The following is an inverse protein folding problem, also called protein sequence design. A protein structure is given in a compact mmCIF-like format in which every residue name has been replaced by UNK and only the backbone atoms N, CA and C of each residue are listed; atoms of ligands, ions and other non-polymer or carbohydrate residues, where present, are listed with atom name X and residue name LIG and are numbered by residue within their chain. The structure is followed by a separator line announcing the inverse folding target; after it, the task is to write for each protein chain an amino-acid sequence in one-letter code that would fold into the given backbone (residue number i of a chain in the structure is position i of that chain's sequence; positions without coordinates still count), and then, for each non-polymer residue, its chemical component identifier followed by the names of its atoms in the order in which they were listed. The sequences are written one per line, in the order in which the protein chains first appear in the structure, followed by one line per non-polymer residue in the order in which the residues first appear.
data_IF_182764333814
#
_entry.id   IF_182764333814
#
_cell.length_a   1.000
_cell.length_b   1.000
_cell.length_c   1.000
_cell.angle_alpha   90.00
_cell.angle_beta   90.00
_cell.angle_gamma   90.00
#
_symmetry.space_group_name_H-M   'P 1'
#
loop_
_entity.id
_entity.type
_entity.pdbx_description
1 polymer ?
#
# COMPACT_ATOMS: atom_id res chain seq x y z
N UNK A 1 -13.61 -8.31 -8.28
CA UNK A 1 -12.91 -9.05 -8.63
C UNK A 1 -12.17 -9.22 -7.92
N UNK A 2 -11.73 -10.85 -7.46
CA UNK A 2 -11.02 -11.26 -6.64
C UNK A 2 -9.88 -10.77 -6.18
N UNK A 3 -9.57 -9.71 -5.13
CA UNK A 3 -8.57 -9.21 -4.51
C UNK A 3 -7.97 -9.47 -2.98
N UNK A 4 -6.48 -9.58 -3.13
CA UNK A 4 -6.05 -9.98 -1.90
C UNK A 4 -5.09 -8.38 -1.03
N UNK A 5 -4.97 -8.20 -0.48
CA UNK A 5 -4.48 -7.12 0.10
C UNK A 5 -3.30 -7.81 0.80
N UNK A 6 -2.04 -7.29 1.27
CA UNK A 6 -0.41 -7.49 1.73
C UNK A 6 0.42 -6.46 2.25
N UNK A 7 -0.03 -6.31 3.92
CA UNK A 7 0.22 -4.80 4.26
C UNK A 7 0.97 -5.51 5.39
N UNK A 8 1.93 -4.15 5.84
CA UNK A 8 2.81 -4.56 7.42
C UNK A 8 1.71 -4.27 8.38
N UNK A 9 1.57 -5.32 9.94
CA UNK A 9 0.89 -5.20 10.74
C UNK A 9 2.27 -3.94 11.63
N UNK A 10 1.58 -2.78 11.86
CA UNK A 10 2.47 -1.89 12.81
C UNK A 10 1.84 -1.93 14.42
N UNK A 11 2.41 -2.39 15.15
CA UNK A 11 1.87 -2.73 16.54
C UNK A 11 2.14 -1.55 17.17
N UNK A 12 2.93 -0.25 16.43
CA UNK A 12 2.60 1.18 17.52
C UNK A 12 2.30 1.71 16.73
N UNK A 13 1.61 1.66 15.64
CA UNK A 13 1.57 2.29 14.40
C UNK A 13 2.42 3.73 13.88
N UNK A 14 1.40 4.98 13.89
CA UNK A 14 2.08 6.19 13.48
C UNK A 14 2.11 6.30 14.29
N UNK A 15 1.09 7.44 15.25
CA UNK A 15 1.02 8.17 16.42
C UNK A 15 -0.03 8.38 16.85
N UNK A 16 -0.48 8.71 17.83
CA UNK A 16 -2.11 9.07 18.54
C UNK A 16 -1.68 11.14 18.94
N UNK A 17 -2.46 11.62 18.14
CA UNK A 17 -2.30 13.19 18.35
C UNK A 17 -2.69 13.76 19.31
N UNK A 18 -2.13 14.27 20.22
CA UNK A 18 -3.13 14.86 21.50
C UNK A 18 -3.12 16.85 21.04
N UNK A 19 -3.94 17.90 21.47
CA UNK A 19 -3.80 18.99 20.96
C UNK A 19 -3.97 19.73 22.87
N UNK A 20 -3.22 20.38 23.35
CA UNK A 20 -3.67 20.70 24.55
C UNK A 20 -4.86 22.21 24.33
N UNK A 21 -4.84 22.92 25.31
CA UNK A 21 -5.72 23.99 25.03
C UNK A 21 -5.52 25.19 24.33
N UNK A 22 -4.15 25.02 24.15
CA UNK A 22 -3.29 26.24 23.64
C UNK A 22 -2.71 25.99 21.74
N UNK A 23 -3.29 24.83 21.26
CA UNK A 23 -3.51 24.41 20.32
C UNK A 23 -1.90 23.70 20.32
N UNK A 24 -1.34 23.22 20.84
CA UNK A 24 0.03 23.38 20.72
C UNK A 24 -0.22 21.31 20.56
N UNK A 25 0.50 20.48 19.58
CA UNK A 25 0.25 19.06 19.59
C UNK A 25 1.76 18.14 20.00
N UNK A 26 1.19 17.32 20.64
CA UNK A 26 2.10 16.14 21.54
C UNK A 26 1.89 14.65 20.56
N UNK A 27 2.44 13.96 20.62
CA UNK A 27 2.28 12.66 19.85
C UNK A 27 2.81 11.80 20.95
N UNK A 28 2.02 10.40 20.90
CA UNK A 28 2.50 9.31 21.38
C UNK A 28 2.10 7.92 20.54
N UNK A 29 2.50 6.80 20.93
CA UNK A 29 2.87 5.75 20.13
C UNK A 29 1.39 5.30 20.51
N UNK A 30 0.53 4.91 19.01
CA UNK A 30 -0.37 3.95 19.27
C UNK A 30 -0.78 2.72 19.64
N UNK A 31 -0.26 1.85 20.43
CA UNK A 31 -0.14 0.82 20.86
C UNK A 31 -1.65 0.23 21.11
N UNK A 32 -2.01 -0.91 20.21
CA UNK A 32 -2.98 -1.85 20.35
C UNK A 32 -2.35 -3.36 20.13
N UNK A 33 -3.27 -4.13 20.46
CA UNK A 33 -3.28 -5.76 20.54
C UNK A 33 -3.89 -6.34 18.96
N UNK A 34 -3.29 -6.77 18.47
CA UNK A 34 -3.75 -7.21 16.66
C UNK A 34 -4.70 -8.39 17.53
N UNK A 35 -5.07 -8.97 18.03
CA UNK A 35 -5.90 -10.37 18.64
C UNK A 35 -6.91 -9.40 18.75
N UNK A 36 -7.53 -8.38 18.96
CA UNK A 36 -8.66 -7.34 19.00
C UNK A 36 -9.15 -7.17 18.26
N UNK A 37 -8.54 -7.61 16.34
CA UNK A 37 -8.96 -7.25 15.50
C UNK A 37 -9.08 -8.21 14.08
N UNK A 38 -7.76 -8.92 14.58
CA UNK A 38 -6.94 -9.58 13.37
C UNK A 38 -7.32 -11.29 13.96
N UNK A 39 -7.15 -11.73 12.92
CA UNK A 39 -6.80 -13.38 13.10
C UNK A 39 -5.37 -13.59 12.81
N UNK A 40 -4.91 -14.49 13.85
CA UNK A 40 -3.67 -14.98 13.58
C UNK A 40 -3.93 -16.41 12.69
N UNK A 41 -3.06 -16.63 11.27
CA UNK A 41 -2.82 -17.40 10.26
C UNK A 41 -1.74 -18.50 10.97
N UNK A 42 -2.05 -19.72 11.10
CA UNK A 42 -1.00 -20.23 11.28
C UNK A 42 0.07 -20.99 10.39
N UNK A 43 0.62 -20.15 9.67
CA UNK A 43 1.76 -20.09 8.77
C UNK A 43 3.15 -19.29 8.91
N UNK A 44 4.08 -19.80 8.72
CA UNK A 44 5.16 -18.95 8.97
C UNK A 44 6.23 -18.70 7.50
N UNK A 45 6.90 -17.83 7.30
CA UNK A 45 7.69 -18.24 6.36
C UNK A 45 9.00 -17.35 6.97
N UNK A 46 10.18 -17.24 5.76
CA UNK A 46 11.26 -16.28 6.23
C UNK A 46 11.49 -15.88 5.35
N UNK A 47 12.77 -14.35 5.22
CA UNK A 47 13.17 -13.55 4.52
C UNK A 47 14.84 -13.87 5.91
N UNK A 48 15.40 -13.74 4.61
CA UNK A 48 17.26 -13.22 4.69
C UNK A 48 17.38 -11.83 4.80
N UNK A 49 17.60 -11.44 5.94
CA UNK A 49 17.88 -10.20 6.10
C UNK A 49 19.24 -9.95 7.07
N UNK A 50 20.70 -9.26 5.58
CA UNK A 50 21.98 -9.65 6.89
C UNK A 50 22.73 -11.09 7.35
N UNK A 51 22.31 -11.66 6.36
CA UNK A 51 23.03 -13.06 7.01
C UNK A 51 21.70 -14.16 7.39
N UNK A 52 20.83 -13.53 8.26
CA UNK A 52 20.03 -13.98 9.40
C UNK A 52 18.48 -13.96 8.54
N UNK A 53 17.66 -15.36 9.09
CA UNK A 53 16.44 -15.74 9.11
C UNK A 53 15.93 -14.86 9.85
N UNK A 54 15.03 -14.01 9.23
CA UNK A 54 13.75 -13.47 9.83
C UNK A 54 12.52 -13.85 9.71
N UNK A 55 11.72 -14.50 10.88
CA UNK A 55 10.67 -15.52 10.65
C UNK A 55 9.19 -13.96 10.36
N UNK A 56 8.22 -14.71 9.55
CA UNK A 56 7.03 -13.77 8.67
C UNK A 56 6.16 -14.38 9.55
N UNK A 57 5.35 -13.81 10.28
CA UNK A 57 3.56 -14.75 10.12
C UNK A 57 2.63 -13.36 10.18
N UNK A 58 1.20 -14.24 8.96
CA UNK A 58 1.06 -13.50 8.92
C UNK A 58 -0.49 -13.52 10.11
N UNK A 59 -1.14 -11.90 9.83
CA UNK A 59 -2.94 -12.17 10.35
C UNK A 59 -3.22 -11.91 9.41
N UNK A 60 -4.87 -12.17 9.82
CA UNK A 60 -5.89 -11.61 8.62
C UNK A 60 -6.64 -11.05 8.97
N UNK A 61 -7.42 -10.11 8.06
CA UNK A 61 -8.63 -9.68 8.41
C UNK A 61 -9.99 -9.57 6.87
N UNK A 62 -10.82 -10.08 7.10
CA UNK A 62 -11.61 -9.91 5.90
C UNK A 62 -12.66 -8.80 6.11
N UNK A 63 -12.31 -8.10 5.21
CA UNK A 63 -12.90 -6.73 5.04
C UNK A 63 -14.29 -7.11 4.15
N UNK A 64 -15.62 -6.66 4.90
CA UNK A 64 -17.02 -7.18 3.94
C UNK A 64 -17.57 -6.08 3.60
N UNK A 65 -17.58 -5.84 2.18
CA UNK A 65 -18.22 -4.11 1.67
C UNK A 65 -19.79 -4.20 1.64
N UNK A 66 -20.23 -3.26 1.02
CA UNK A 66 -21.47 -3.22 1.31
C UNK A 66 -22.80 -4.24 0.86
N UNK A 67 -22.05 -4.52 -0.88
CA UNK A 67 -22.58 -5.43 -1.32
C UNK A 67 -22.40 -7.16 -0.98
N UNK A 68 -21.75 -7.73 0.31
CA UNK A 68 -21.51 -8.90 0.70
C UNK A 68 -20.62 -9.35 -0.05
N UNK A 69 -19.76 -8.30 -0.90
CA UNK A 69 -18.23 -9.15 -1.44
C UNK A 69 -17.37 -9.33 -0.24
N UNK A 70 -16.44 -10.04 -0.14
CA UNK A 70 -15.06 -10.22 0.83
C UNK A 70 -13.74 -9.58 0.01
N UNK A 71 -13.23 -8.92 0.63
CA UNK A 71 -11.86 -8.74 0.53
C UNK A 71 -10.93 -9.18 1.67
N UNK A 72 -9.75 -10.13 1.63
CA UNK A 72 -9.15 -10.59 2.64
C UNK A 72 -7.90 -9.51 2.55
N UNK A 73 -7.23 -9.22 3.64
CA UNK A 73 -6.30 -8.62 4.04
C UNK A 73 -5.26 -9.63 4.94
N UNK A 74 -4.31 -9.61 4.87
CA UNK A 74 -3.25 -10.13 5.70
C UNK A 74 -1.76 -9.10 5.87
N UNK A 75 -1.95 -9.03 7.29
CA UNK A 75 -0.86 -8.39 7.88
C UNK A 75 0.51 -8.96 8.50
N UNK A 76 1.24 -8.48 7.82
CA UNK A 76 2.84 -9.29 7.94
C UNK A 76 3.34 -8.86 9.26
N UNK A 77 3.55 -9.80 9.92
CA UNK A 77 4.19 -9.59 11.67
C UNK A 77 5.58 -10.28 11.71
N UNK A 78 6.38 -9.92 12.06
CA UNK A 78 7.69 -9.99 12.56
C UNK A 78 7.75 -10.54 14.16
N UNK A 79 7.38 -10.01 15.15
CA UNK A 79 6.72 -10.03 16.04
C UNK A 79 6.44 -11.62 17.18
N UNK A 80 7.81 -12.58 16.87
CA UNK A 80 7.71 -14.30 17.11
C UNK A 80 8.76 -14.55 17.84
N UNK A 81 8.85 -15.24 18.98
CA UNK A 81 9.68 -15.36 19.85
C UNK A 81 10.91 -15.89 19.22
N UNK A 82 11.26 -16.43 17.76
CA UNK A 82 12.41 -17.04 17.34
C UNK A 82 13.01 -15.60 16.71
N UNK A 83 12.24 -14.71 16.40
CA UNK A 83 13.29 -14.01 15.68
C UNK A 83 13.88 -12.89 17.32
N UNK A 84 15.18 -12.33 16.90
CA UNK A 84 15.98 -11.01 18.04
C UNK A 84 15.10 -10.08 18.03
N UNK A 85 15.04 -9.41 19.30
CA UNK A 85 14.27 -8.26 19.36
C UNK A 85 14.53 -7.26 18.28
N UNK A 86 15.47 -6.97 17.94
CA UNK A 86 15.59 -6.05 16.86
C UNK A 86 14.74 -6.90 15.43
N UNK A 87 14.96 -7.92 15.23
CA UNK A 87 13.91 -8.49 14.10
C UNK A 87 12.34 -8.27 14.11
N UNK A 88 11.85 -8.59 15.51
CA UNK A 88 10.43 -8.51 15.98
C UNK A 88 9.83 -6.81 15.91
N UNK A 89 10.93 -5.75 16.04
CA UNK A 89 10.62 -4.51 16.03
C UNK A 89 10.49 -3.76 14.58
N UNK A 90 11.28 -4.53 13.46
CA UNK A 90 11.26 -4.41 11.99
C UNK A 90 9.64 -3.79 11.36
N UNK A 91 8.51 -4.49 12.19
CA UNK A 91 7.13 -3.82 11.31
C UNK A 91 6.45 -2.94 12.66
N UNK A 92 7.13 -2.09 13.05
CA UNK A 92 6.20 -2.12 14.85
C UNK A 92 6.07 -0.43 13.77
N UNK A 93 6.64 0.35 13.54
CA UNK A 93 6.21 1.68 13.25
C UNK A 93 6.12 2.11 11.32
N UNK A 94 4.85 2.69 11.56
CA UNK A 94 4.40 3.37 10.11
C UNK A 94 5.72 4.45 9.45
N UNK A 95 6.21 4.69 8.69
CA UNK A 95 7.02 5.74 8.75
C UNK A 95 8.52 6.20 9.88
N UNK A 96 8.63 4.98 10.56
CA UNK A 96 9.74 5.29 11.41
C UNK A 96 11.03 4.91 10.80
N UNK A 97 11.57 5.50 12.06
CA UNK A 97 13.33 4.55 11.10
C UNK A 97 14.25 5.53 10.47
N UNK A 98 15.57 5.03 10.21
CA UNK A 98 16.32 5.52 9.39
C UNK A 98 16.29 4.42 7.85
N UNK A 99 16.87 4.31 6.96
CA UNK A 99 16.90 3.92 6.20
C UNK A 99 16.89 2.98 5.76
N UNK A 100 17.86 1.80 7.01
CA UNK A 100 18.30 0.66 7.48
C UNK A 100 16.79 -0.14 7.72
N UNK A 101 15.88 0.73 8.24
CA UNK A 101 15.01 0.14 9.62
C UNK A 101 13.43 0.20 7.97
N UNK A 102 13.93 1.08 7.20
CA UNK A 102 12.37 1.25 6.37
C UNK A 102 13.18 -0.03 4.73
N UNK A 103 14.46 -0.36 5.18
CA UNK A 103 14.72 -1.11 3.80
C UNK A 103 14.51 -3.20 4.23
N UNK A 104 14.27 -3.14 5.53
CA UNK A 104 14.24 -3.87 6.10
C UNK A 104 12.77 -4.05 5.95
N UNK A 105 12.27 -3.04 6.42
CA UNK A 105 10.53 -3.22 5.92
C UNK A 105 9.90 -3.10 4.62
N UNK A 106 11.09 -3.13 3.57
CA UNK A 106 10.30 -3.04 2.46
C UNK A 106 10.67 -4.66 1.84
N UNK A 107 11.70 -5.27 2.16
CA UNK A 107 11.93 -6.55 2.24
C UNK A 107 10.97 -7.63 2.68
N UNK A 108 10.17 -7.60 3.69
CA UNK A 108 9.46 -7.96 4.64
C UNK A 108 8.29 -7.88 4.02
N UNK A 109 7.69 -6.85 3.33
CA UNK A 109 6.65 -6.22 2.35
C UNK A 109 6.65 -7.41 1.14
N UNK A 110 7.59 -6.77 0.41
CA UNK A 110 7.68 -7.52 -1.08
C UNK A 110 7.87 -8.38 -1.06
N UNK A 111 9.06 -9.55 -0.24
CA UNK A 111 9.69 -10.80 -0.31
C UNK A 111 8.95 -11.69 0.33
N UNK A 112 8.92 -11.27 1.46
CA UNK A 112 7.86 -11.50 2.58
C UNK A 112 6.25 -12.00 2.28
N UNK A 113 6.25 -11.10 1.60
CA UNK A 113 4.52 -10.71 0.92
C UNK A 113 4.07 -11.45 -0.45
N UNK A 114 5.15 -11.98 -0.88
CA UNK A 114 5.33 -13.11 -2.06
C UNK A 114 5.66 -14.54 -1.14
N UNK A 115 6.09 -14.78 -0.85
CA UNK A 115 6.20 -16.06 0.11
C UNK A 115 4.95 -16.28 1.06
N UNK A 116 4.48 -15.05 1.47
CA UNK A 116 3.48 -15.60 2.43
C UNK A 116 1.89 -16.02 1.14
N UNK A 117 2.03 -15.60 0.39
CA UNK A 117 0.74 -15.61 -0.52
C UNK A 117 1.36 -17.03 -1.06
N UNK A 118 2.77 -17.37 -1.61
CA UNK A 118 2.49 -19.11 -1.97
C UNK A 118 2.36 -19.37 -0.71
N UNK A 119 2.48 -19.84 0.56
CA UNK A 119 2.58 -20.43 1.33
C UNK A 119 0.57 -20.64 1.83
N UNK A 120 0.36 -19.49 1.59
CA UNK A 120 -1.56 -19.86 1.34
C UNK A 120 -2.03 -20.50 0.59
N UNK A 121 -1.07 -21.14 -0.51
CA UNK A 121 -1.30 -21.37 -1.46
C UNK A 121 -1.95 -21.04 -2.70
N UNK A 122 -1.80 -19.60 -2.65
CA UNK A 122 -1.88 -18.51 -3.95
C UNK A 122 -0.47 -18.87 -5.33
N UNK A 123 -1.06 -19.70 -6.04
CA UNK A 123 -0.10 -19.80 -7.11
C UNK A 123 -0.78 -19.17 -8.18
N UNK A 124 -2.04 -18.95 -8.71
CA UNK A 124 -2.20 -18.39 -9.93
C UNK A 124 -2.74 -17.17 -9.84
N UNK A 125 -1.53 -15.85 -9.10
CA UNK A 125 -1.86 -14.48 -9.10
C UNK A 125 -2.04 -13.89 -10.63
N UNK A 126 -2.68 -13.67 -10.91
CA UNK A 126 -2.74 -12.88 -12.71
C UNK A 126 -2.62 -11.10 -12.44
N UNK A 127 -2.17 -10.68 -11.35
CA UNK A 127 -1.59 -9.34 -11.52
C UNK A 127 -1.08 -9.03 -10.16
N UNK A 128 0.18 -8.64 -9.90
CA UNK A 128 0.81 -7.98 -8.52
C UNK A 128 0.46 -5.99 -8.65
N UNK A 129 -0.09 -5.95 -7.68
CA UNK A 129 -0.31 -3.94 -7.85
C UNK A 129 0.55 -3.54 -6.40
N UNK A 130 1.78 -3.00 -7.07
CA UNK A 130 2.13 -2.66 -5.78
C UNK A 130 1.63 -0.84 -6.03
N UNK A 131 1.58 -0.87 -4.60
CA UNK A 131 0.78 1.01 -4.53
C UNK A 131 2.02 1.26 -3.76
N UNK A 132 2.77 2.48 -4.52
CA UNK A 132 4.30 2.76 -4.30
C UNK A 132 5.28 1.73 -4.06
N UNK A 133 6.74 2.67 -4.04
CA UNK A 133 7.74 2.40 -4.33
C UNK A 133 8.06 1.13 -3.02
N UNK A 134 7.82 1.11 -1.90
CA UNK A 134 7.95 0.28 -0.61
C UNK A 134 7.37 -0.67 -0.87
N UNK A 135 6.91 -1.01 -1.76
CA UNK A 135 6.61 -2.76 -2.22
C UNK A 135 7.46 -3.33 -3.18
N UNK A 136 8.40 -2.79 -3.81
CA UNK A 136 8.58 -3.16 -5.65
C UNK A 136 9.49 -4.05 -5.36
N UNK A 137 10.46 -4.24 -3.86
CA UNK A 137 10.79 -5.67 -3.68
C UNK A 137 10.16 -6.93 -4.29
N UNK A 138 8.72 -6.93 -4.41
CA UNK A 138 8.13 -8.36 -4.79
C UNK A 138 8.40 -9.03 -6.48
N UNK A 139 9.03 -7.59 -7.17
CA UNK A 139 9.47 -8.11 -7.81
C UNK A 139 10.62 -8.75 -8.06
N UNK A 140 11.73 -9.01 -6.96
CA UNK A 140 12.92 -9.91 -6.70
C UNK A 140 12.33 -10.95 -6.61
N UNK A 141 11.95 -11.66 -5.56
CA UNK A 141 10.88 -12.97 -5.31
C UNK A 141 10.17 -12.99 -6.73
N UNK A 142 9.84 -12.53 -7.48
CA UNK A 142 9.06 -12.78 -9.10
C UNK A 142 10.14 -13.01 -9.43
N UNK A 143 11.11 -12.41 -10.18
CA UNK A 143 12.62 -12.43 -10.64
C UNK A 143 12.94 -14.02 -10.45
N UNK A 144 13.31 -14.17 -8.69
CA UNK A 144 13.68 -15.73 -8.65
C UNK A 144 12.99 -16.65 -9.17
N UNK A 145 11.39 -16.38 -8.70
CA UNK A 145 10.71 -17.74 -9.21
C UNK A 145 11.05 -18.16 -10.93
N UNK A 146 11.16 -16.75 -11.83
CA UNK A 146 11.00 -17.48 -12.83
C UNK A 146 12.78 -17.60 -13.60
N UNK A 147 13.49 -17.24 -12.82
CA UNK A 147 15.35 -17.68 -12.94
C UNK A 147 14.95 -19.41 -12.51
N UNK A 148 14.52 -19.67 -11.10
CA UNK A 148 14.24 -20.86 -11.34
C UNK A 148 13.23 -21.87 -12.04
N UNK A 149 12.27 -21.61 -13.01
CA UNK A 149 11.08 -21.97 -13.37
C UNK A 149 11.80 -22.67 -14.91
N UNK A 150 12.66 -21.54 -15.44
CA UNK A 150 12.92 -21.51 -16.74
C UNK A 150 14.38 -22.29 -16.69
N UNK A 151 14.76 -22.25 -15.59
CA UNK A 151 16.23 -23.18 -15.35
C UNK A 151 17.55 -21.87 -16.11
N UNK A 152 17.98 -20.95 -16.09
CA UNK A 152 18.72 -19.97 -16.23
C UNK A 152 19.60 -19.61 -15.13
N UNK A 153 20.80 -19.54 -15.59
CA UNK A 153 21.81 -19.06 -14.25
C UNK A 153 21.41 -17.06 -14.18
N UNK A 154 20.66 -16.50 -15.09
CA UNK A 154 20.93 -15.10 -14.63
C UNK A 154 19.01 -14.69 -15.09
N UNK A 155 19.26 -13.26 -15.10
CA UNK A 155 18.02 -12.25 -15.18
C UNK A 155 18.22 -12.45 -17.20
N UNK A 156 17.07 -13.01 -17.85
CA UNK A 156 17.28 -12.62 -19.70
C UNK A 156 16.09 -11.60 -19.58
N UNK A 157 16.01 -11.16 -20.97
CA UNK A 157 14.83 -10.37 -21.35
C UNK A 157 13.61 -10.97 -21.41
N UNK A 158 13.03 -12.60 -21.55
CA UNK A 158 11.74 -13.26 -21.67
C UNK A 158 11.38 -13.17 -19.71
N UNK A 159 12.47 -13.44 -19.18
CA UNK A 159 12.49 -13.60 -17.78
C UNK A 159 11.85 -12.26 -17.10
N UNK A 160 12.63 -11.29 -17.24
CA UNK A 160 12.27 -9.99 -17.17
C UNK A 160 10.53 -9.62 -17.90
N UNK A 161 10.50 -9.64 -19.16
CA UNK A 161 9.17 -9.23 -19.81
C UNK A 161 8.30 -10.05 -18.85
N UNK A 162 8.26 -11.67 -18.51
CA UNK A 162 7.09 -12.45 -17.88
C UNK A 162 6.90 -11.83 -16.81
N UNK A 163 7.58 -11.58 -16.18
CA UNK A 163 7.61 -10.44 -14.34
C UNK A 163 7.09 -8.92 -14.81
N UNK A 164 7.58 -7.95 -15.59
CA UNK A 164 6.88 -7.13 -15.88
C UNK A 164 5.26 -7.29 -16.42
N UNK A 165 4.61 -8.37 -17.24
CA UNK A 165 3.36 -8.28 -17.37
C UNK A 165 2.44 -8.82 -16.65
N UNK A 166 3.05 -9.17 -15.20
CA UNK A 166 2.62 -9.23 -14.05
C UNK A 166 2.46 -7.84 -13.52
N UNK A 167 2.86 -7.31 -13.40
CA UNK A 167 3.06 -6.32 -12.82
C UNK A 167 2.01 -5.01 -12.68
N UNK A 168 1.38 -3.92 -12.09
CA UNK A 168 1.21 -2.98 -11.96
C UNK A 168 1.53 -2.18 -10.97
N UNK A 169 1.72 -0.53 -11.20
CA UNK A 169 2.63 0.55 -10.46
C UNK A 169 1.47 1.71 -10.31
N UNK A 170 1.66 1.99 -9.19
CA UNK A 170 0.62 3.16 -9.11
C UNK A 170 1.45 4.18 -7.92
N UNK A 171 1.72 5.14 -8.59
CA UNK A 171 2.85 6.06 -7.45
C UNK A 171 1.75 7.46 -6.60
N UNK A 172 1.97 7.16 -5.72
CA UNK A 172 1.02 8.24 -5.09
C UNK A 172 1.83 9.89 -4.70
N UNK A 173 3.15 10.14 -4.66
CA UNK A 173 3.78 10.96 -4.49
C UNK A 173 4.51 11.42 -5.92
N UNK A 174 4.00 12.54 -5.71
CA UNK A 174 4.97 13.58 -7.08
C UNK A 174 5.75 14.52 -6.89
N UNK A 175 6.98 13.85 -5.92
CA UNK A 175 7.93 14.89 -4.98
C UNK A 175 9.04 13.57 -5.12
N UNK A 176 10.16 14.40 -5.61
CA UNK A 176 11.25 13.60 -5.46
C UNK A 176 12.09 13.11 -4.67
N UNK A 177 11.96 13.86 -3.57
CA UNK A 177 12.59 13.57 -1.95
C UNK A 177 12.01 12.67 -1.47
N UNK A 178 10.62 12.66 -1.75
CA UNK A 178 9.56 11.03 -1.31
C UNK A 178 9.92 10.04 -1.80
N UNK A 179 10.54 9.70 -2.68
CA UNK A 179 11.15 8.49 -3.04
C UNK A 179 12.23 7.63 -2.10
N UNK A 180 11.66 6.56 -2.20
CA UNK A 180 13.07 5.64 -1.68
C UNK A 180 14.29 5.50 -2.39
N UNK A 181 15.47 5.67 -1.32
CA UNK A 181 16.32 5.33 -1.92
C UNK A 181 17.22 4.68 -1.24
N UNK A 182 18.25 3.87 -1.27
CA UNK A 182 18.70 3.31 -0.95
C UNK A 182 20.64 3.28 -1.46
N UNK A 183 21.23 3.72 -0.45
CA UNK A 183 22.92 3.26 -1.32
C UNK A 183 23.16 1.69 -1.16
N UNK A 184 23.91 1.61 -2.41
CA UNK A 184 24.40 0.14 -3.24
C UNK A 184 24.86 -1.03 -2.31
N UNK A 185 26.10 -0.03 -1.41
CA UNK A 185 26.46 -1.07 -0.38
C UNK A 185 25.47 -1.32 0.48
N UNK A 186 24.76 -0.66 1.36
CA UNK A 186 23.84 -1.08 2.30
C UNK A 186 22.82 -1.99 1.77
N UNK A 187 22.30 -1.97 0.25
CA UNK A 187 21.61 -2.97 -0.40
C UNK A 187 22.21 -4.54 -0.59
N UNK A 188 23.14 -4.44 -0.71
CA UNK A 188 24.02 -5.27 -0.76
C UNK A 188 24.39 -6.23 0.65
N UNK A 189 25.06 -5.33 1.55
CA UNK A 189 25.02 -5.99 3.00
C UNK A 189 23.58 -6.64 3.30
N UNK A 190 22.38 -6.04 2.98
CA UNK A 190 21.40 -5.92 3.32
C UNK A 190 20.65 -7.48 2.84
N UNK A 191 20.67 -7.50 1.67
CA UNK A 191 20.14 -8.16 1.03
C UNK A 191 20.94 -9.71 0.52
N UNK A 192 22.34 -9.44 0.80
CA UNK A 192 23.35 -10.38 0.43
C UNK A 192 23.51 -10.71 -1.23
N UNK A 193 25.02 -11.45 -1.85
CA UNK A 193 25.39 -11.27 -3.01
C UNK A 193 24.29 -11.86 -3.75
N UNK A 194 23.31 -12.75 -3.68
CA UNK A 194 22.93 -13.43 -4.36
C UNK A 194 21.33 -12.23 -5.08
N UNK A 195 20.84 -11.71 -4.07
CA UNK A 195 20.11 -11.22 -4.44
C UNK A 195 20.25 -9.89 -4.90
N UNK A 196 20.83 -9.25 -4.78
CA UNK A 196 22.13 -8.20 -5.07
C UNK A 196 22.29 -8.06 -7.10
N UNK A 197 22.84 -9.41 -6.91
CA UNK A 197 23.09 -9.95 -8.17
C UNK A 197 22.13 -9.69 -9.26
N UNK A 198 20.83 -10.42 -9.06
CA UNK A 198 19.45 -10.50 -9.68
C UNK A 198 19.21 -8.71 -9.89
N UNK A 199 19.32 -7.70 -8.52
CA UNK A 199 19.07 -6.33 -8.66
C UNK A 199 20.12 -5.89 -9.88
N UNK A 200 21.18 -5.87 -9.68
CA UNK A 200 22.22 -5.48 -10.36
C UNK A 200 22.00 -5.91 -11.80
N UNK A 201 21.34 -6.70 -12.33
CA UNK A 201 21.33 -7.24 -13.52
C UNK A 201 19.76 -6.88 -14.03
N UNK A 202 18.82 -6.48 -13.51
CA UNK A 202 17.45 -5.63 -13.91
C UNK A 202 17.75 -4.36 -13.66
N UNK A 203 19.10 -3.81 -14.09
CA UNK A 203 19.50 -2.46 -14.34
C UNK A 203 18.71 -1.49 -13.59
N UNK A 204 18.06 -1.43 -12.82
CA UNK A 204 17.27 0.05 -12.47
C UNK A 204 18.06 0.88 -11.20
N UNK A 205 19.07 0.78 -11.61
CA UNK A 205 19.76 1.69 -10.42
C UNK A 205 19.90 3.44 -11.10
N UNK A 206 19.99 3.95 -10.41
CA UNK A 206 20.75 5.08 -10.20
C UNK A 206 20.99 6.26 -9.71
N UNK A 207 22.57 6.66 -9.65
CA UNK A 207 23.16 7.66 -9.02
C UNK A 207 23.53 6.86 -7.82
N UNK A 208 24.37 5.59 -8.35
CA UNK A 208 24.98 4.36 -7.03
C UNK A 208 24.15 4.63 -5.85
N UNK A 209 22.41 4.28 -6.28
CA UNK A 209 21.45 4.12 -5.41
C UNK A 209 20.26 2.92 -5.95
N UNK A 210 19.70 2.03 -5.22
CA UNK A 210 18.38 1.27 -5.46
C UNK A 210 17.40 2.56 -5.62
N UNK A 211 16.56 3.05 -6.55
CA UNK A 211 15.36 3.62 -6.45
C UNK A 211 13.97 2.60 -6.54
N UNK A 212 13.30 3.09 -5.54
CA UNK A 212 12.34 1.70 -5.38
C UNK A 212 11.04 1.87 -6.48
N UNK A 213 10.92 3.04 -6.38
CA UNK A 213 10.17 3.86 -7.54
C UNK A 213 10.07 3.52 -8.67
N UNK A 214 11.69 3.87 -9.24
CA UNK A 214 12.29 3.44 -10.62
C UNK A 214 12.35 1.86 -11.15
N UNK A 215 12.40 0.51 -9.89
CA UNK A 215 12.58 -0.52 -10.12
C UNK A 215 10.91 -0.86 -10.19
N UNK A 216 10.03 -0.15 -9.65
CA UNK A 216 8.10 -0.53 -9.91
C UNK A 216 7.93 0.04 -11.48
N UNK A 217 8.42 1.08 -11.56
CA UNK A 217 8.01 1.57 -12.73
C UNK A 217 8.76 0.83 -14.64
N UNK A 218 10.15 -0.06 -13.62
CA UNK A 218 11.08 -0.40 -14.71
C UNK A 218 10.33 -2.21 -15.09
N UNK A 219 9.45 -2.56 -13.82
CA UNK A 219 8.93 -4.00 -14.16
C UNK A 219 7.46 -3.79 -13.84
N UNK A 220 6.94 -2.84 -14.58
CA UNK A 220 5.66 -2.87 -14.44
C UNK A 220 4.97 -2.55 -16.10
N UNK A 221 3.88 -3.15 -16.62
CA UNK A 221 3.09 -3.29 -18.10
C UNK A 221 2.25 -1.86 -17.76
N UNK A 222 1.07 -1.68 -16.36
CA UNK A 222 0.52 -0.46 -16.48
C UNK A 222 1.50 0.11 -15.79
N UNK A 223 1.23 1.84 -15.55
CA UNK A 223 1.68 2.50 -14.35
C UNK A 223 0.42 3.43 -14.21
N UNK A 224 -0.04 4.01 -13.71
CA UNK A 224 -0.39 5.37 -12.92
C UNK A 224 -0.14 6.36 -11.86
N UNK A 225 -0.75 7.21 -11.96
CA UNK A 225 -0.62 8.01 -10.73
C UNK A 225 -2.23 8.38 -10.14
N UNK A 226 -2.32 8.70 -9.22
CA UNK A 226 -4.02 8.91 -8.73
C UNK A 226 -4.40 10.04 -8.72
N UNK A 227 -4.13 11.55 -9.60
CA UNK A 227 -5.15 12.06 -10.39
C UNK A 227 -4.54 12.85 -11.49
N UNK A 228 -5.53 13.43 -12.73
CA UNK A 228 -4.97 13.92 -13.59
C UNK A 228 -3.37 14.78 -13.13
N UNK A 229 -4.25 15.48 -12.11
CA UNK A 229 -2.47 17.02 -11.85
C UNK A 229 -1.27 16.01 -11.76
N UNK A 230 -1.59 14.52 -11.02
CA UNK A 230 -0.41 13.82 -10.54
C UNK A 230 0.18 12.98 -12.02
N UNK A 231 -0.59 12.55 -12.90
CA UNK A 231 0.04 12.28 -13.58
C UNK A 231 0.87 13.07 -14.37
N UNK A 232 0.35 14.48 -15.00
CA UNK A 232 1.37 15.50 -15.42
C UNK A 232 2.64 15.62 -14.63
N UNK A 233 2.46 15.46 -13.56
CA UNK A 233 3.97 16.10 -12.74
C UNK A 233 4.53 14.68 -12.65
N UNK A 234 4.21 13.68 -12.63
CA UNK A 234 5.09 12.32 -12.77
C UNK A 234 5.72 11.86 -13.99
N UNK A 235 4.98 12.60 -14.68
CA UNK A 235 4.99 12.54 -16.50
C UNK A 235 6.30 13.19 -17.22
N UNK A 236 6.32 14.48 -15.96
CA UNK A 236 7.65 15.40 -15.99
C UNK A 236 9.02 14.34 -15.34
N UNK A 237 8.71 14.05 -14.29
CA UNK A 237 9.87 13.05 -13.15
C UNK A 237 10.01 12.05 -13.54
N UNK A 238 9.31 11.04 -14.64
CA UNK A 238 9.67 9.71 -15.28
C UNK A 238 9.48 10.33 -16.90
N UNK A 239 10.05 10.76 -17.77
CA UNK A 239 9.45 11.00 -19.35
C UNK A 239 10.03 9.65 -19.76
N UNK A 240 10.45 9.15 -19.24
CA UNK A 240 10.93 7.52 -20.41
C UNK A 240 9.42 6.41 -19.77
N UNK A 241 9.02 6.89 -19.09
CA UNK A 241 7.41 5.83 -18.77
C UNK A 241 5.83 6.43 -18.80
N UNK A 242 5.20 5.64 -19.85
CA UNK A 242 4.09 6.14 -19.97
C UNK A 242 3.18 5.80 -18.51
N UNK A 243 2.93 7.17 -17.94
CA UNK A 243 2.27 7.02 -17.02
C UNK A 243 0.70 7.41 -17.38
N UNK A 244 -0.44 6.69 -16.73
CA UNK A 244 -2.06 7.55 -16.75
C UNK A 244 -2.64 7.73 -15.62
N UNK A 245 -3.50 8.09 -15.44
CA UNK A 245 -4.36 8.77 -14.08
C UNK A 245 -5.98 8.07 -14.29
N UNK A 246 -5.56 7.49 -12.94
CA UNK A 246 -7.31 7.03 -12.44
C UNK A 246 -7.02 7.43 -11.07
N UNK A 247 -8.21 8.08 -11.09
CA UNK A 247 -8.45 8.98 -9.85
C UNK A 247 -8.92 8.26 -8.99
N UNK A 248 -8.53 8.23 -7.55
CA UNK A 248 -8.44 7.90 -6.50
C UNK A 248 -10.39 7.89 -5.93
N UNK A 249 -10.84 6.23 -5.63
CA UNK A 249 -12.28 6.02 -5.30
C UNK A 249 -12.48 6.86 -4.22
N UNK A 250 -13.46 7.07 -4.19
CA UNK A 250 -14.47 7.52 -2.80
C UNK A 250 -15.17 6.41 -2.06
N UNK A 251 -15.19 5.84 -1.19
CA UNK A 251 -16.31 4.88 -0.59
C UNK A 251 -17.40 5.79 0.18
N UNK A 252 -18.67 6.13 -0.41
CA UNK A 252 -19.43 7.54 0.16
C UNK A 252 -20.15 6.63 1.20
N UNK A 253 -20.17 5.41 1.53
CA UNK A 253 -20.80 4.98 2.83
C UNK A 253 -19.98 5.03 3.98
N UNK A 254 -18.51 5.06 3.26
CA UNK A 254 -17.96 5.20 5.19
C UNK A 254 -17.63 6.73 5.49
N UNK A 255 -17.48 7.83 4.21
CA UNK A 255 -16.96 9.12 4.33
C UNK A 255 -18.23 9.93 4.80
N UNK A 256 -19.60 9.54 4.22
CA UNK A 256 -20.28 10.35 4.92
C UNK A 256 -21.21 10.19 6.02
N UNK A 257 -21.34 11.84 6.71
CA UNK A 257 -21.64 12.02 8.41
C UNK A 257 -23.01 11.03 8.72
N UNK A 258 -22.65 10.94 10.15
CA UNK A 258 -24.43 10.19 10.48
C UNK A 258 -25.48 10.54 10.35
N UNK A 259 -25.82 12.30 10.34
CA UNK A 259 -27.30 12.98 9.83
C UNK A 259 -27.42 12.68 8.21
N UNK A 260 -26.11 12.76 7.82
CA UNK A 260 -26.47 12.33 5.61
C UNK A 260 -26.47 11.21 5.25
N UNK A 261 -25.96 10.06 6.06
CA UNK A 261 -26.42 9.14 5.99
C UNK A 261 -27.84 8.30 6.46
N UNK A 262 -28.50 8.81 7.50
CA UNK A 262 -29.57 8.55 7.96
C UNK A 262 -30.52 9.71 7.09
N UNK A 263 -30.37 10.81 6.20
CA UNK A 263 -30.66 11.33 5.34
C UNK A 263 -31.14 10.58 4.00
N UNK A 264 -30.17 10.19 3.37
CA UNK A 264 -29.52 9.49 2.13
C UNK A 264 -30.35 7.66 2.23
N UNK A 265 -30.31 7.15 3.49
CA UNK A 265 -31.05 5.96 3.54
C UNK A 265 -32.58 6.26 3.32
N UNK A 266 -33.00 7.11 4.37
CA UNK A 266 -34.22 7.70 3.99
C UNK A 266 -35.11 8.32 2.42
N UNK A 267 -34.07 8.51 1.47
CA UNK A 267 -34.90 9.38 0.53
C UNK A 267 -34.29 8.76 -0.85
N UNK A 268 -33.02 8.33 -0.61
CA UNK A 268 -32.66 7.54 -1.51
C UNK A 268 -31.65 5.74 -1.31
N UNK A 269 -32.59 5.03 -0.91
CA UNK A 269 -32.24 3.75 -0.25
C UNK A 269 -31.25 3.07 -1.01
N UNK A 270 -31.05 3.26 -2.39
CA UNK A 270 -30.18 2.06 -2.72
C UNK A 270 -28.57 2.62 -2.93
N UNK A 271 -28.84 4.34 -2.39
CA UNK A 271 -27.18 4.85 -2.40
C UNK A 271 -26.25 3.99 -2.26
N UNK A 272 -26.56 3.30 -1.70
CA UNK A 272 -24.99 2.50 -0.79
C UNK A 272 -24.71 1.02 -1.41
N UNK A 273 -25.43 0.96 -2.54
CA UNK A 273 -25.27 -0.41 -3.52
C UNK A 273 -24.72 0.44 -4.85
N UNK A 274 -25.06 1.52 -5.34
CA UNK A 274 -24.77 2.61 -6.09
C UNK A 274 -24.67 3.72 -5.91
N UNK A 275 -23.81 4.47 -5.67
CA UNK A 275 -23.44 6.15 -5.04
C UNK A 275 -23.97 6.80 -6.40
N UNK A 276 -24.06 6.29 -7.75
CA UNK A 276 -24.75 7.21 -8.99
C UNK A 276 -26.30 7.74 -8.24
N UNK A 277 -26.94 7.31 -7.68
CA UNK A 277 -28.36 7.68 -6.97
C UNK A 277 -28.38 9.02 -6.41
N UNK A 278 -27.15 8.92 -5.43
CA UNK A 278 -26.72 10.10 -4.69
C UNK A 278 -26.77 12.12 -5.71
N UNK A 279 -27.29 11.54 -6.75
CA UNK A 279 -27.08 12.68 -7.97
C UNK A 279 -28.78 13.32 -7.95
N UNK A 280 -29.82 12.29 -7.44
CA UNK A 280 -30.80 12.31 -7.82
C UNK A 280 -31.29 13.52 -5.81
N UNK A 281 -30.31 13.37 -5.23
CA UNK A 281 -30.45 14.53 -3.95
C UNK A 281 -30.31 15.95 -4.56
N UNK A 282 -29.69 16.05 -5.25
CA UNK A 282 -29.73 17.48 -5.70
C UNK A 282 -31.63 18.30 -5.59
N UNK A 283 -32.01 17.43 -6.15
CA UNK A 283 -33.83 18.03 -6.16
C UNK A 283 -34.45 18.36 -4.70
N UNK A 284 -34.15 17.15 -3.64
CA UNK A 284 -34.62 17.21 -2.26
C UNK A 284 -33.82 18.45 -1.50
N UNK A 285 -32.89 18.62 -1.51
CA UNK A 285 -32.00 19.42 -0.81
C UNK A 285 -32.30 21.08 -1.83
N UNK A 286 -33.39 20.97 -2.24
CA UNK A 286 -33.59 22.30 -2.94
C UNK A 286 -34.85 22.83 -2.65
N UNK A 287 -36.11 21.47 -1.86
CA UNK A 287 -37.09 21.64 -1.43
C UNK A 287 -36.92 20.87 -0.08
N UNK A 288 -35.58 21.52 0.70
CA UNK A 288 -35.40 21.55 2.08
C UNK A 288 -35.14 22.30 2.87
N UNK A 289 -35.81 23.12 3.52
CA UNK A 289 -35.81 24.65 3.92
C UNK A 289 -34.63 24.60 4.74
N UNK A 290 -33.41 25.49 4.62
CA UNK A 290 -32.25 25.63 5.37
C UNK A 290 -32.76 26.35 6.63
N UNK A 291 -31.66 25.93 7.36
CA UNK A 291 -31.56 26.90 9.03
C UNK A 291 -31.20 28.52 8.57
N UNK A 292 -30.52 28.56 7.41
CA UNK A 292 -30.20 29.74 6.87
C UNK A 292 -31.50 30.58 5.97
N UNK A 293 -32.40 29.88 5.53
CA UNK A 293 -33.13 30.56 4.54
C UNK A 293 -34.13 31.47 5.39
N UNK A 294 -34.17 30.56 7.19
CA UNK A 294 -34.79 31.73 7.91
C UNK A 294 -34.24 32.75 8.58
N UNK A 295 -33.21 33.44 8.40
CA UNK A 295 -32.05 34.13 8.67
C UNK A 295 -32.23 35.30 7.50
N UNK A 296 -32.62 34.75 6.37
CA UNK A 296 -32.85 36.25 5.14
C UNK A 296 -34.35 36.84 5.25
N UNK A 297 -35.71 36.15 5.70
CA UNK A 297 -37.01 36.56 5.44
C UNK A 297 -36.62 37.89 6.93
N UNK A 298 -35.94 37.50 7.76
CA UNK A 298 -35.77 38.70 9.24
C UNK A 298 -34.64 39.81 8.61
N UNK A 299 -34.10 40.29 7.59
CA UNK A 299 -33.81 41.39 7.17
C UNK A 299 -34.80 42.63 6.71
N UNK A 300 -35.09 43.72 7.58
CA UNK A 300 -35.87 44.60 7.22
C UNK A 300 -35.93 44.91 6.13
N UNK A 301 -36.83 45.30 5.18
CA UNK A 301 -36.56 46.43 3.70
C UNK A 301 -36.23 47.68 4.16
N UNK A 302 -35.14 48.02 4.27
CA UNK A 302 -34.52 49.54 4.17
C UNK A 302 -35.79 50.27 3.07
#
# INVERSE_FOLDING_TARGET
LPVIGITLLHRKGYFCQHIDKSGNQTETPYEWDPSDFLEPIDIEVSVQIEGREVKIQPWQLVIEGSTGSRVTVYFLDTYLPENSHQDQAITDYLYGGDSHYRFCQEIILGMGGVSILRALGYSHIQAYHMNEGHSALLILSLLEEQIKKTNVCSINAACAQDVRDMCVFTTHTPVPAATDKFPLNMVQSILGEEHFNILMSASCFKDDKLNMTYLGLCFSHYINGVSMRHEEISQTMFPNYPINSITNGVHPASWVSDPFMKLFDRQVPEWRKDSNYLRYLSCLLYTSPSPRDRTRSRMPSS
#
